data_IF_318148742191
#
_entry.id   IF_318148742191
#
_cell.length_a   1.000
_cell.length_b   1.000
_cell.length_c   1.000
_cell.angle_alpha   90.00
_cell.angle_beta   90.00
_cell.angle_gamma   90.00
#
_symmetry.space_group_name_H-M   'P 1'
#
loop_
_entity.id
_entity.type
_entity.pdbx_description
1 polymer ?
#
# COMPACT_ATOMS: atom_id res chain seq x y z
N UNK A 1 4.75 -43.50 0.76
CA UNK A 1 3.72 -42.09 0.24
C UNK A 1 3.47 -42.16 -1.30
N UNK A 2 4.14 -43.36 -1.77
CA UNK A 2 3.37 -43.18 -3.27
C UNK A 2 2.70 -44.94 -3.28
N UNK A 3 1.35 -44.83 -4.18
CA UNK A 3 1.08 -46.11 -4.20
C UNK A 3 1.00 -46.86 -5.25
N UNK A 4 0.57 -45.69 -6.67
CA UNK A 4 1.06 -46.72 -7.85
C UNK A 4 1.62 -45.42 -8.66
N UNK A 5 2.18 -45.51 -9.79
CA UNK A 5 2.14 -44.94 -11.37
C UNK A 5 1.88 -45.88 -12.52
N UNK A 6 1.15 -44.30 -13.23
CA UNK A 6 0.84 -44.85 -14.60
C UNK A 6 0.96 -44.00 -15.83
N UNK A 7 1.52 -44.56 -16.90
CA UNK A 7 1.38 -43.37 -18.10
C UNK A 7 -0.20 -43.23 -18.62
N UNK A 8 -0.44 -42.08 -19.11
CA UNK A 8 -1.60 -41.55 -19.19
C UNK A 8 -1.30 -40.89 -20.53
N UNK A 9 -2.17 -41.37 -21.57
CA UNK A 9 -1.49 -41.07 -23.18
C UNK A 9 0.15 -40.64 -23.83
N UNK A 10 -0.08 -39.52 -24.64
CA UNK A 10 1.24 -39.71 -25.35
C UNK A 10 2.64 -38.97 -24.10
N UNK A 11 2.45 -39.17 -23.06
CA UNK A 11 3.79 -38.95 -21.39
C UNK A 11 3.07 -38.61 -20.58
N UNK A 12 2.09 -38.00 -20.09
CA UNK A 12 1.79 -38.17 -18.99
C UNK A 12 1.96 -39.47 -17.81
N UNK A 13 2.95 -38.62 -16.64
CA UNK A 13 2.82 -39.59 -15.51
C UNK A 13 1.59 -39.36 -14.77
N UNK A 14 0.74 -40.01 -14.07
CA UNK A 14 0.20 -39.86 -13.11
C UNK A 14 0.54 -40.82 -11.74
N UNK A 15 1.15 -40.14 -10.97
CA UNK A 15 1.53 -40.64 -9.36
C UNK A 15 0.38 -40.46 -8.76
N UNK A 16 0.18 -41.78 -8.14
CA UNK A 16 -1.23 -42.15 -7.09
C UNK A 16 -0.26 -41.89 -5.82
N UNK A 17 -0.71 -41.09 -4.51
CA UNK A 17 -0.72 -41.34 -3.35
C UNK A 17 -1.37 -42.03 -2.48
N UNK A 18 -0.81 -43.24 -1.18
CA UNK A 18 -1.32 -43.48 -0.66
C UNK A 18 -1.86 -42.91 0.56
N UNK A 19 -2.99 -43.55 0.48
CA UNK A 19 -4.12 -43.07 1.25
C UNK A 19 -3.84 -43.44 2.69
N UNK A 20 -3.11 -43.96 3.24
CA UNK A 20 -2.46 -44.29 4.84
C UNK A 20 -1.74 -43.27 5.08
N UNK A 21 -0.87 -43.13 3.81
CA UNK A 21 0.18 -41.86 4.26
C UNK A 21 -0.36 -40.23 3.98
N UNK A 22 -0.88 -40.56 3.44
CA UNK A 22 -2.26 -38.78 3.19
C UNK A 22 -2.53 -38.77 4.64
N UNK A 23 -3.40 -39.61 5.48
CA UNK A 23 -4.12 -40.05 6.58
C UNK A 23 -3.25 -39.62 7.31
N UNK A 24 -2.04 -40.41 7.54
CA UNK A 24 -1.42 -39.56 8.60
C UNK A 24 -0.70 -38.47 8.72
N UNK A 25 -0.55 -37.67 7.78
CA UNK A 25 -0.36 -36.18 7.90
C UNK A 25 -0.77 -35.04 8.51
N UNK A 26 -2.18 -34.80 8.58
CA UNK A 26 -3.46 -34.13 9.14
C UNK A 26 -3.13 -34.50 10.47
N UNK A 27 -2.63 -35.63 10.80
CA UNK A 27 -1.88 -35.93 12.21
C UNK A 27 -1.55 -35.12 13.14
N UNK A 28 -0.16 -34.89 12.43
CA UNK A 28 0.81 -34.10 12.60
C UNK A 28 0.49 -32.43 12.99
N UNK A 29 -0.56 -32.00 12.08
CA UNK A 29 -1.28 -30.61 12.36
C UNK A 29 -2.08 -30.07 13.49
N UNK A 30 -2.75 -31.47 13.87
CA UNK A 30 -3.78 -31.44 15.26
C UNK A 30 -2.88 -31.38 16.44
N UNK A 31 -1.58 -32.51 16.13
CA UNK A 31 -0.74 -33.16 17.89
C UNK A 31 -0.09 -32.25 18.10
N UNK A 32 1.22 -31.30 16.93
CA UNK A 32 2.27 -30.47 17.25
C UNK A 32 1.23 -29.11 16.64
N UNK A 33 0.37 -28.41 16.06
CA UNK A 33 -0.07 -27.41 15.88
C UNK A 33 -0.01 -26.82 14.74
N UNK A 34 -1.03 -26.49 13.74
CA UNK A 34 -0.42 -25.89 12.38
C UNK A 34 0.97 -25.41 12.45
N UNK A 35 1.44 -24.43 12.96
CA UNK A 35 2.59 -23.51 13.09
C UNK A 35 3.62 -24.69 12.78
N UNK A 36 3.62 -26.33 12.69
CA UNK A 36 4.83 -27.17 11.92
C UNK A 36 4.79 -27.30 10.66
N UNK A 37 3.67 -26.81 10.07
CA UNK A 37 3.27 -27.12 8.79
C UNK A 37 4.06 -26.21 7.87
N UNK A 38 4.82 -24.52 8.64
CA UNK A 38 5.36 -24.02 7.90
C UNK A 38 6.63 -24.22 7.13
N UNK A 39 7.06 -23.60 5.69
CA UNK A 39 8.48 -24.45 5.10
C UNK A 39 9.08 -23.22 6.06
N UNK A 40 10.38 -23.67 6.44
CA UNK A 40 11.31 -22.63 6.91
C UNK A 40 12.12 -22.50 5.61
N UNK A 41 11.59 -21.00 5.30
CA UNK A 41 12.76 -20.21 4.91
C UNK A 41 14.12 -19.64 4.92
N UNK A 42 15.34 -20.26 4.19
CA UNK A 42 16.37 -19.37 4.86
C UNK A 42 16.43 -18.12 4.85
N UNK A 43 15.35 -17.06 4.78
CA UNK A 43 15.72 -15.77 4.88
C UNK A 43 15.28 -15.33 6.11
N UNK A 44 16.10 -14.61 6.83
CA UNK A 44 16.18 -14.73 8.14
C UNK A 44 14.97 -12.90 8.54
N UNK A 45 15.16 -12.19 7.19
CA UNK A 45 14.20 -10.88 7.40
C UNK A 45 13.66 -10.47 6.41
N UNK A 46 12.90 -10.21 6.24
CA UNK A 46 12.02 -9.48 5.26
C UNK A 46 11.44 -8.14 5.35
N UNK A 47 11.27 -7.31 4.66
CA UNK A 47 10.80 -5.97 4.87
C UNK A 47 9.63 -6.09 3.52
N UNK A 48 8.10 -5.70 3.76
CA UNK A 48 7.14 -5.61 3.03
C UNK A 48 6.66 -4.26 2.92
N UNK A 49 6.52 -3.29 2.26
CA UNK A 49 5.85 -2.39 1.91
C UNK A 49 4.74 -2.09 0.81
N UNK A 50 3.73 -1.81 1.99
CA UNK A 50 2.28 -1.80 1.43
C UNK A 50 1.48 -0.45 1.75
N UNK A 51 0.60 -0.45 1.30
CA UNK A 51 -0.85 0.42 1.56
C UNK A 51 -0.13 1.75 0.54
N UNK A 52 0.98 2.55 0.96
CA UNK A 52 1.50 3.55 0.54
C UNK A 52 0.53 4.81 -0.03
N UNK A 53 -0.50 4.81 1.16
CA UNK A 53 -1.36 6.11 0.25
C UNK A 53 -0.64 7.89 0.22
N UNK A 54 -1.22 8.36 -0.76
CA UNK A 54 -0.32 9.69 -1.01
C UNK A 54 -1.49 10.90 0.16
N UNK A 55 -1.02 11.21 1.09
CA UNK A 55 -1.37 11.82 2.33
C UNK A 55 -2.58 13.06 1.70
N UNK A 56 -2.22 13.42 0.54
CA UNK A 56 -2.86 14.77 -0.08
C UNK A 56 -4.16 14.43 -0.90
N UNK A 57 -4.06 13.41 -1.29
CA UNK A 57 -5.50 11.86 -2.48
C UNK A 57 -6.11 11.33 -1.16
N UNK A 58 -7.74 11.33 -1.58
CA UNK A 58 -8.18 10.08 -0.75
C UNK A 58 -8.17 9.09 -1.01
N UNK A 59 -8.21 8.13 0.00
CA UNK A 59 -7.92 6.84 0.27
C UNK A 59 -9.27 6.26 -0.81
N UNK A 60 -8.87 5.92 -1.62
CA UNK A 60 -9.76 4.69 -2.29
C UNK A 60 -9.88 3.69 -2.63
N UNK A 61 -10.10 2.74 -2.91
CA UNK A 61 -10.84 1.31 -3.20
C UNK A 61 -9.04 0.86 -3.69
N UNK A 62 -8.64 1.88 -4.86
CA UNK A 62 -7.31 1.28 -5.36
C UNK A 62 -6.15 0.83 -4.41
N UNK A 63 -6.10 1.72 -3.22
CA UNK A 63 -5.10 1.54 -1.92
C UNK A 63 -5.70 0.07 -1.24
N UNK A 64 -6.56 0.01 -1.33
CA UNK A 64 -7.32 -1.25 -0.32
C UNK A 64 -6.51 -2.30 -0.84
N UNK A 65 -6.25 -2.55 -2.48
CA UNK A 65 -5.55 -3.68 -2.88
C UNK A 65 -4.31 -3.77 -2.29
N UNK A 66 -3.33 -2.99 -2.66
CA UNK A 66 -1.84 -2.94 -2.20
C UNK A 66 -2.10 -3.43 -0.22
N UNK A 67 -3.24 -2.89 0.21
CA UNK A 67 -3.30 -3.00 1.60
C UNK A 67 -3.47 -4.38 2.12
N UNK A 68 -3.84 -5.09 0.93
CA UNK A 68 -4.48 -6.64 1.69
C UNK A 68 -3.24 -7.26 0.91
N UNK A 69 -3.06 -6.84 -0.03
CA UNK A 69 -1.79 -8.01 -0.41
C UNK A 69 -0.35 -7.94 0.34
N UNK A 70 -0.43 -6.39 0.58
CA UNK A 70 0.88 -6.65 0.98
C UNK A 70 0.85 -7.14 2.73
N UNK A 71 -0.16 -7.22 2.83
CA UNK A 71 -1.04 -7.71 4.70
C UNK A 71 -1.01 -8.96 4.64
N UNK A 72 -1.77 -9.84 3.85
CA UNK A 72 -1.27 -11.13 3.44
C UNK A 72 -0.17 -11.77 3.35
N UNK A 73 0.73 -10.86 2.18
CA UNK A 73 2.60 -11.76 2.02
C UNK A 73 3.07 -11.68 3.30
N UNK A 74 2.77 -10.55 4.41
CA UNK A 74 3.60 -10.11 5.35
C UNK A 74 3.02 -11.19 6.63
N UNK A 75 1.64 -12.24 6.52
CA UNK A 75 1.50 -13.14 7.81
C UNK A 75 1.95 -14.12 7.08
N UNK A 76 2.39 -14.14 5.33
CA UNK A 76 2.80 -15.93 5.17
C UNK A 76 4.13 -15.87 5.20
N UNK A 77 4.87 -14.97 4.95
CA UNK A 77 6.36 -14.50 5.63
C UNK A 77 6.73 -14.80 6.87
N UNK A 78 5.62 -14.25 8.29
CA UNK A 78 6.02 -14.26 9.40
C UNK A 78 5.20 -16.01 10.05
N UNK A 79 4.38 -17.19 9.14
CA UNK A 79 3.90 -17.82 9.53
C UNK A 79 5.45 -19.12 9.25
N UNK A 80 5.97 -18.33 7.85
CA UNK A 80 7.69 -18.89 7.75
C UNK A 80 8.29 -18.84 8.74
N UNK A 81 8.20 -18.20 9.67
CA UNK A 81 9.22 -17.92 10.86
C UNK A 81 10.29 -16.54 10.07
N UNK A 82 9.72 -15.85 9.17
CA UNK A 82 10.84 -14.74 8.84
C UNK A 82 10.00 -13.39 9.67
N UNK A 83 11.47 -12.83 9.86
CA UNK A 83 11.19 -11.60 10.78
C UNK A 83 10.77 -10.75 10.04
N UNK A 84 9.65 -10.20 10.02
CA UNK A 84 8.89 -9.04 8.73
C UNK A 84 8.45 -7.90 9.40
N UNK A 85 9.42 -6.54 8.73
CA UNK A 85 9.05 -5.63 8.50
C UNK A 85 8.09 -4.42 7.91
N UNK A 86 7.04 -4.54 8.54
CA UNK A 86 5.45 -3.93 7.63
C UNK A 86 6.29 -2.43 7.56
N UNK A 87 6.21 -1.72 6.50
CA UNK A 87 6.67 -0.55 6.24
C UNK A 87 5.60 0.07 5.58
N UNK A 88 5.07 1.03 5.65
CA UNK A 88 4.33 2.18 4.78
C UNK A 88 5.00 3.44 4.53
N UNK A 89 5.57 3.40 3.16
CA UNK A 89 5.72 4.26 2.29
C UNK A 89 4.87 5.33 1.87
N UNK A 90 4.35 6.25 2.67
CA UNK A 90 3.52 7.31 2.76
C UNK A 90 3.88 8.46 1.77
N UNK A 91 3.23 8.72 0.71
CA UNK A 91 3.21 9.73 -0.21
C UNK A 91 2.92 11.07 0.60
N UNK A 92 4.11 11.70 1.22
CA UNK A 92 3.96 12.66 2.00
C UNK A 92 5.17 13.88 1.53
N UNK A 93 5.36 13.38 0.77
CA UNK A 93 6.59 13.80 0.31
C UNK A 93 6.15 15.09 -1.23
N UNK A 94 6.57 16.07 -2.17
CA UNK A 94 6.30 16.46 -3.38
C UNK A 94 5.36 17.71 -3.75
N UNK A 95 5.60 18.36 -4.87
CA UNK A 95 4.57 19.57 -5.28
C UNK A 95 2.79 19.34 -4.58
N UNK A 96 2.56 18.27 -4.64
CA UNK A 96 1.02 18.16 -3.83
C UNK A 96 1.10 19.27 -2.51
N UNK A 97 2.31 19.18 -1.66
CA UNK A 97 2.35 19.18 -0.56
C UNK A 97 2.28 20.68 -0.43
N UNK A 98 3.31 21.40 -1.01
CA UNK A 98 3.43 22.63 -1.55
C UNK A 98 2.52 23.43 -1.66
N UNK A 99 1.68 22.98 -2.90
CA UNK A 99 0.51 23.41 -3.40
C UNK A 99 -0.95 23.52 -1.91
N UNK A 100 -0.63 22.02 -1.64
CA UNK A 100 -1.79 22.50 -0.45
C UNK A 100 -1.84 23.45 0.94
N UNK A 101 -0.41 24.03 1.14
CA UNK A 101 0.19 24.25 2.40
C UNK A 101 -0.01 25.83 1.42
N UNK A 102 0.09 26.10 0.64
CA UNK A 102 -0.24 27.29 0.06
C UNK A 102 -1.86 27.73 -0.23
N UNK A 103 -2.82 26.81 -0.50
CA UNK A 103 -3.98 27.03 -0.29
C UNK A 103 -4.66 27.12 1.28
N UNK A 104 -2.94 26.84 1.98
CA UNK A 104 -3.91 26.60 3.19
C UNK A 104 -3.74 28.02 3.75
N UNK A 105 -2.16 28.85 3.21
CA UNK A 105 -2.06 30.50 3.23
C UNK A 105 -2.84 31.03 3.02
N UNK A 106 -3.36 30.85 1.68
CA UNK A 106 -4.55 31.98 1.19
C UNK A 106 -5.86 32.00 2.34
N UNK A 107 -6.05 30.64 2.15
CA UNK A 107 -7.52 30.62 2.74
C UNK A 107 -7.55 31.21 4.24
N UNK A 108 -6.33 31.05 5.35
CA UNK A 108 -6.51 31.14 6.50
C UNK A 108 -5.27 32.13 6.62
N UNK A 109 -5.67 33.65 6.97
CA UNK A 109 -4.12 34.44 7.32
C UNK A 109 -3.06 33.82 8.36
N UNK A 110 -1.66 33.59 8.07
CA UNK A 110 -0.90 33.38 8.97
C UNK A 110 -1.32 33.68 10.72
N UNK A 111 -1.13 32.75 10.96
CA UNK A 111 -1.49 32.46 12.60
C UNK A 111 -2.41 31.88 12.82
N UNK A 112 -3.61 31.72 12.07
CA UNK A 112 -5.02 30.75 12.52
C UNK A 112 -5.11 29.56 11.61
N UNK A 113 -4.40 28.87 11.96
CA UNK A 113 -4.38 27.51 11.63
C UNK A 113 -4.98 26.77 13.01
N UNK A 114 -5.84 26.03 13.11
CA UNK A 114 -5.88 25.09 14.07
C UNK A 114 -5.21 24.23 14.09
N UNK A 115 -4.35 24.54 15.38
CA UNK A 115 -3.52 23.35 15.85
C UNK A 115 -3.42 21.95 16.21
N UNK A 116 -4.74 21.90 16.14
CA UNK A 116 -5.97 20.81 16.43
C UNK A 116 -7.10 20.72 15.26
N UNK A 117 -6.72 20.70 14.06
CA UNK A 117 -7.54 20.57 13.37
C UNK A 117 -8.55 19.00 13.40
N UNK A 118 -9.69 18.83 13.44
CA UNK A 118 -10.49 17.58 13.38
C UNK A 118 -10.18 16.81 12.29
N UNK A 119 -10.83 15.81 11.62
CA UNK A 119 -10.36 15.27 10.89
C UNK A 119 -11.04 15.25 9.69
N UNK A 120 -12.31 15.75 10.25
CA UNK A 120 -13.57 16.68 9.44
C UNK A 120 -13.90 17.79 8.06
N UNK A 121 -12.02 18.63 9.19
CA UNK A 121 -11.83 20.01 8.96
C UNK A 121 -10.75 19.45 7.45
N UNK A 122 -9.52 18.21 8.03
CA UNK A 122 -8.65 17.71 7.11
C UNK A 122 -9.13 17.27 5.71
N UNK A 123 -10.68 16.52 5.85
CA UNK A 123 -11.26 16.24 4.41
C UNK A 123 -11.97 17.38 3.89
N UNK A 124 -12.40 18.28 4.42
CA UNK A 124 -12.86 19.37 3.40
C UNK A 124 -12.37 20.43 2.97
N UNK A 125 -10.64 20.34 3.59
CA UNK A 125 -9.96 21.09 3.31
C UNK A 125 -9.33 20.52 1.72
N UNK A 126 -8.82 19.76 2.05
CA UNK A 126 -8.54 18.37 0.65
C UNK A 126 -9.58 18.65 -0.37
N UNK A 127 -10.83 18.24 -0.10
CA UNK A 127 -11.61 18.46 -1.25
C UNK A 127 -11.71 19.48 -1.67
N UNK A 128 -11.85 20.49 -0.58
CA UNK A 128 -11.30 21.97 -1.64
C UNK A 128 -10.54 22.39 -2.34
N UNK A 129 -9.80 21.59 -1.89
CA UNK A 129 -8.10 22.19 -2.70
C UNK A 129 -8.30 21.45 -4.20
N UNK A 130 -8.36 20.01 -3.95
CA UNK A 130 -8.54 19.11 -5.32
C UNK A 130 -9.82 19.74 -6.21
N UNK A 131 -10.62 20.44 -5.91
CA UNK A 131 -11.54 20.96 -7.08
C UNK A 131 -10.85 22.24 -7.39
N UNK A 132 -10.37 23.11 -6.68
CA UNK A 132 -9.97 24.23 -6.89
C UNK A 132 -8.55 24.01 -7.77
N UNK A 133 -7.57 22.94 -7.98
CA UNK A 133 -7.01 22.07 -8.59
C UNK A 133 -7.06 21.78 -9.70
N UNK A 134 -8.25 20.52 -9.58
CA UNK A 134 -8.92 20.63 -11.16
C UNK A 134 -9.65 21.46 -12.11
N UNK A 135 -9.82 22.40 -11.33
CA UNK A 135 -9.83 23.84 -12.02
C UNK A 135 -8.57 24.74 -12.97
N UNK A 136 -8.04 24.49 -11.84
CA UNK A 136 -6.51 25.06 -12.24
C UNK A 136 -6.16 24.73 -13.24
N UNK A 137 -6.33 22.50 -13.57
CA UNK A 137 -5.19 21.52 -14.33
C UNK A 137 -6.23 22.02 -15.77
N UNK A 138 -7.71 22.27 -15.57
CA UNK A 138 -8.42 22.16 -16.47
C UNK A 138 -8.63 23.85 -17.72
N UNK A 139 -7.91 24.87 -16.54
CA UNK A 139 -7.63 26.42 -16.92
C UNK A 139 -6.62 25.94 -18.04
N UNK A 140 -5.42 25.24 -17.61
CA UNK A 140 -4.11 25.20 -17.92
C UNK A 140 -4.11 24.43 -19.62
N UNK A 141 -5.06 23.63 -19.44
CA UNK A 141 -4.75 22.26 -20.89
C UNK A 141 -5.85 23.08 -21.63
N UNK A 142 -6.70 24.02 -21.54
CA UNK A 142 -7.12 25.06 -22.22
C UNK A 142 -6.45 26.41 -22.68
N UNK A 143 -5.03 26.29 -22.57
CA UNK A 143 -4.44 27.43 -22.95
C UNK A 143 -4.49 28.63 -21.92
N UNK A 144 -5.15 28.85 -20.86
CA UNK A 144 -5.12 29.93 -19.76
C UNK A 144 -3.69 30.02 -19.16
N UNK A 145 -3.18 31.21 -19.18
CA UNK A 145 -1.54 31.58 -19.04
C UNK A 145 -1.99 32.07 -17.06
N UNK A 146 -2.19 31.11 -16.11
CA UNK A 146 -2.01 31.90 -14.91
C UNK A 146 -1.00 32.14 -13.74
N UNK A 147 -0.21 32.98 -13.75
CA UNK A 147 0.87 33.52 -12.98
C UNK A 147 0.88 32.57 -11.77
N UNK A 148 0.09 31.94 -11.53
CA UNK A 148 -0.14 31.12 -9.81
C UNK A 148 0.81 30.54 -9.90
N UNK A 149 0.98 29.39 -10.81
CA UNK A 149 1.79 28.28 -11.16
C UNK A 149 3.24 28.54 -10.90
N UNK A 150 3.89 29.41 -11.73
CA UNK A 150 5.26 29.87 -11.17
C UNK A 150 5.71 30.02 -9.82
N UNK A 151 5.08 31.01 -9.32
CA UNK A 151 4.90 30.94 -7.38
C UNK A 151 4.99 29.30 -7.23
N UNK A 152 3.68 28.41 -7.32
CA UNK A 152 3.87 27.32 -6.65
C UNK A 152 5.02 26.46 -6.86
N UNK A 153 5.94 26.54 -7.81
CA UNK A 153 7.12 25.90 -7.70
C UNK A 153 7.81 26.21 -7.68
N UNK A 154 7.85 27.84 -7.67
CA UNK A 154 9.08 28.48 -6.44
C UNK A 154 8.77 27.83 -4.92
N UNK A 155 7.59 28.22 -4.72
CA UNK A 155 7.74 27.72 -3.08
C UNK A 155 7.90 26.34 -2.85
N UNK A 156 7.83 25.52 -3.49
CA UNK A 156 8.31 24.02 -3.76
C UNK A 156 9.30 23.58 -3.92
N UNK A 157 10.72 25.01 -4.75
CA UNK A 157 11.84 25.02 -4.51
C UNK A 157 12.25 25.32 -2.88
N UNK A 158 11.51 26.48 -2.42
CA UNK A 158 12.02 26.73 -0.87
C UNK A 158 12.27 26.00 0.10
N UNK A 159 11.18 25.09 -0.25
CA UNK A 159 10.84 23.90 1.21
C UNK A 159 11.77 22.94 0.92
N UNK A 160 12.44 22.82 -0.21
CA UNK A 160 13.51 21.58 -0.85
C UNK A 160 15.10 22.36 -0.68
N UNK A 161 15.32 23.40 0.48
CA UNK A 161 16.62 23.39 0.81
C UNK A 161 16.37 23.79 2.38
#
# INVERSE_FOLDING_TARGET
MIESCSIAGPGFINVKLSTQWIAKNPEYAITDGIDTWAPELSVKRAIVDFSSPNITKEMHVGHLRSTIIGDTIARMLEYSKVDVLRRNHVGDWGTQFGMLIEFLFEKFQMGRYPCQAPWSFLERTKYEFHTSYNKMIRSYELGGVYNKTIRLCEASKSINK
#
